data_IF_171237648313
#
_entry.id   IF_171237648313
#
_cell.length_a   1.000
_cell.length_b   1.000
_cell.length_c   1.000
_cell.angle_alpha   90.00
_cell.angle_beta   90.00
_cell.angle_gamma   90.00
#
_symmetry.space_group_name_H-M   'P 1'
#
loop_
_entity.id
_entity.type
_entity.pdbx_description
1 polymer ?
#
# COMPACT_ATOMS: atom_id res chain seq x y z
N UNK A 1 -24.65 10.11 -1.83
CA UNK A 1 -24.34 9.16 -2.04
C UNK A 1 -24.60 7.97 -2.97
N UNK A 2 -23.74 7.60 -3.46
CA UNK A 2 -24.08 6.66 -4.71
C UNK A 2 -24.79 5.26 -4.47
N UNK A 3 -25.70 4.32 -4.35
CA UNK A 3 -25.23 3.40 -4.31
C UNK A 3 -24.39 1.71 -4.07
N UNK A 4 -23.86 1.28 -3.25
CA UNK A 4 -22.85 0.20 -3.46
C UNK A 4 -23.87 -0.88 -4.05
N UNK A 5 -23.53 -1.34 -5.46
CA UNK A 5 -23.82 -2.72 -6.11
C UNK A 5 -23.11 -3.28 -5.48
N UNK A 6 -23.55 -4.36 -5.18
CA UNK A 6 -22.77 -6.00 -4.72
C UNK A 6 -23.61 -6.84 -5.55
N UNK A 7 -23.22 -8.27 -6.02
CA UNK A 7 -23.45 -9.53 -6.39
C UNK A 7 -22.51 -10.43 -6.76
N UNK A 8 -22.82 -11.51 -6.07
CA UNK A 8 -22.28 -13.08 -6.09
C UNK A 8 -22.55 -13.96 -5.26
N UNK A 9 -21.34 -14.94 -4.85
CA UNK A 9 -21.99 -16.30 -4.01
C UNK A 9 -20.97 -16.60 -3.63
N UNK A 10 -20.99 -17.31 -2.73
CA UNK A 10 -20.00 -18.03 -1.80
C UNK A 10 -20.74 -19.87 -1.65
N UNK A 11 -20.14 -20.58 -2.32
CA UNK A 11 -20.02 -22.21 -2.27
C UNK A 11 -19.45 -22.73 -1.33
N UNK A 12 -19.81 -23.19 -0.16
CA UNK A 12 -19.01 -23.97 0.80
C UNK A 12 -18.23 -25.59 0.60
N UNK A 13 -19.60 -26.49 0.03
CA UNK A 13 -18.94 -27.46 -0.78
C UNK A 13 -18.25 -27.59 -1.50
N UNK A 14 -18.05 -26.63 -2.72
CA UNK A 14 -17.47 -26.66 -4.06
C UNK A 14 -16.07 -25.70 -3.47
N UNK A 15 -16.12 -24.89 -2.36
CA UNK A 15 -14.83 -23.88 -1.60
C UNK A 15 -14.96 -22.87 -2.90
N UNK A 16 -15.81 -22.64 -3.77
CA UNK A 16 -15.54 -21.71 -4.50
C UNK A 16 -16.17 -20.15 -3.89
N UNK A 17 -15.43 -18.91 -4.20
CA UNK A 17 -16.29 -17.63 -3.85
C UNK A 17 -16.36 -16.50 -5.00
N UNK A 18 -17.66 -16.21 -5.89
CA UNK A 18 -17.58 -15.26 -6.77
C UNK A 18 -17.89 -13.85 -6.46
N UNK A 19 -17.47 -12.92 -6.04
CA UNK A 19 -18.14 -11.69 -5.42
C UNK A 19 -17.54 -10.85 -6.31
N UNK A 20 -18.45 -10.00 -6.88
CA UNK A 20 -18.40 -8.38 -7.66
C UNK A 20 -19.00 -7.48 -6.55
N UNK A 21 -18.47 -5.92 -6.24
CA UNK A 21 -18.24 -4.88 -5.46
C UNK A 21 -18.10 -3.92 -6.04
N UNK A 22 -19.18 -2.81 -6.00
CA UNK A 22 -18.52 -1.27 -7.03
C UNK A 22 -19.36 -0.41 -6.00
N UNK A 23 -18.41 0.95 -6.61
CA UNK A 23 -19.23 1.96 -5.29
C UNK A 23 -19.07 3.33 -6.85
N UNK A 24 -19.58 3.51 -7.48
CA UNK A 24 -19.26 5.21 -8.02
C UNK A 24 -18.08 6.14 -7.80
N UNK A 25 -19.05 6.20 -6.49
CA UNK A 25 -18.22 7.64 -5.74
C UNK A 25 -18.94 7.63 -3.85
N UNK A 26 -17.58 7.86 -3.49
CA UNK A 26 -17.70 7.73 -2.03
C UNK A 26 -17.21 9.00 -1.32
N UNK A 27 -17.34 9.61 -0.02
CA UNK A 27 -16.15 10.52 0.58
C UNK A 27 -15.48 9.43 1.92
N UNK A 28 -14.27 9.47 2.55
CA UNK A 28 -13.75 8.70 3.37
C UNK A 28 -13.23 10.31 4.30
N UNK A 29 -13.51 10.09 5.47
CA UNK A 29 -12.85 11.32 6.13
C UNK A 29 -13.08 12.84 5.30
N UNK A 30 -12.21 13.68 4.93
CA UNK A 30 -12.03 14.61 3.99
C UNK A 30 -11.78 14.61 2.83
N UNK A 31 -11.31 13.11 2.37
CA UNK A 31 -10.87 12.99 0.89
C UNK A 31 -12.22 11.90 -0.14
N UNK A 32 -12.36 12.59 -1.13
CA UNK A 32 -13.22 11.88 -2.27
C UNK A 32 -12.54 10.68 -2.95
N UNK A 33 -13.40 10.07 -3.39
CA UNK A 33 -12.81 8.66 -4.07
C UNK A 33 -14.19 8.12 -4.82
N UNK A 34 -14.01 7.23 -6.24
CA UNK A 34 -14.60 6.90 -7.23
C UNK A 34 -13.89 6.03 -7.87
N UNK A 35 -14.98 5.23 -8.92
CA UNK A 35 -14.75 4.12 -9.29
C UNK A 35 -14.18 2.95 -8.76
N UNK A 36 -14.45 2.85 -7.36
CA UNK A 36 -13.82 1.82 -6.19
C UNK A 36 -14.80 -0.02 -6.75
N UNK A 37 -13.89 -0.67 -7.55
CA UNK A 37 -13.95 -2.07 -7.57
C UNK A 37 -13.33 -3.14 -6.59
N UNK A 38 -14.19 -4.34 -6.76
CA UNK A 38 -13.49 -5.44 -5.91
C UNK A 38 -14.07 -6.39 -6.76
N UNK A 39 -13.42 -7.41 -7.49
CA UNK A 39 -13.70 -8.61 -7.96
C UNK A 39 -13.26 -9.75 -6.62
N UNK A 40 -13.80 -11.11 -6.06
CA UNK A 40 -12.66 -12.38 -5.61
C UNK A 40 -13.46 -12.97 -6.38
N UNK A 41 -13.20 -14.19 -7.12
CA UNK A 41 -13.21 -14.86 -7.66
C UNK A 41 -12.20 -16.14 -7.39
N UNK A 42 -12.96 -17.70 -7.42
CA UNK A 42 -11.70 -18.55 -6.76
C UNK A 42 -11.64 -19.21 -8.24
N UNK A 43 -10.01 -19.59 -8.43
CA UNK A 43 -9.66 -20.24 -9.88
C UNK A 43 -8.76 -21.29 -9.47
N UNK A 44 -8.53 -22.61 -9.46
CA UNK A 44 -7.61 -23.52 -9.43
C UNK A 44 -7.23 -23.49 -7.94
N UNK A 45 -8.26 -23.84 -6.99
CA UNK A 45 -8.06 -23.70 -5.73
C UNK A 45 -7.71 -22.50 -4.62
N UNK A 46 -7.71 -21.39 -5.90
CA UNK A 46 -6.89 -20.19 -5.36
C UNK A 46 -8.01 -19.16 -5.28
N UNK A 47 -7.88 -18.14 -4.24
CA UNK A 47 -8.71 -16.79 -4.16
C UNK A 47 -7.68 -15.68 -5.11
N UNK A 48 -8.45 -15.07 -6.18
CA UNK A 48 -7.87 -14.01 -6.71
C UNK A 48 -8.93 -12.74 -6.56
N UNK A 49 -7.81 -11.70 -6.30
CA UNK A 49 -8.30 -10.37 -5.51
C UNK A 49 -7.89 -9.62 -6.68
N UNK A 50 -9.10 -8.72 -7.50
CA UNK A 50 -8.92 -7.47 -8.44
C UNK A 50 -9.41 -6.44 -7.45
N UNK A 51 -8.59 -5.77 -7.15
CA UNK A 51 -9.27 -4.57 -6.24
C UNK A 51 -8.71 -2.46 -7.00
N UNK A 52 -9.28 -1.99 -7.06
CA UNK A 52 -9.03 -0.76 -7.64
C UNK A 52 -10.01 0.54 -7.26
N UNK A 53 -9.49 1.81 -7.04
CA UNK A 53 -9.88 2.85 -6.22
C UNK A 53 -9.50 3.99 -7.31
N UNK A 54 -10.06 5.34 -7.22
CA UNK A 54 -8.83 6.49 -7.25
C UNK A 54 -9.53 7.57 -5.96
N UNK A 55 -8.75 8.38 -5.99
CA UNK A 55 -8.86 9.32 -5.05
C UNK A 55 -9.59 10.92 -6.26
N UNK A 56 -10.40 11.22 -5.68
CA UNK A 56 -10.73 12.45 -6.13
C UNK A 56 -12.42 12.56 -6.59
N UNK A 57 -12.73 13.36 -6.95
CA UNK A 57 -14.42 13.24 -7.55
C UNK A 57 -14.27 12.51 -8.83
N UNK A 58 -15.74 12.29 -8.98
CA UNK A 58 -15.89 11.82 -10.23
C UNK A 58 -15.54 12.90 -11.95
N UNK A 59 -14.64 12.19 -12.29
CA UNK A 59 -14.11 12.58 -13.98
C UNK A 59 -12.76 12.85 -13.20
N UNK A 60 -12.52 13.87 -12.38
CA UNK A 60 -11.02 13.23 -11.61
C UNK A 60 -9.79 12.73 -12.39
N UNK A 61 -8.61 13.08 -12.77
CA UNK A 61 -7.49 11.95 -12.71
C UNK A 61 -6.58 12.09 -11.04
N UNK A 62 -7.19 11.66 -10.48
CA UNK A 62 -6.56 11.43 -9.42
C UNK A 62 -5.82 10.43 -9.01
N UNK A 63 -5.14 9.98 -7.78
CA UNK A 63 -4.29 9.39 -7.80
C UNK A 63 -5.14 7.92 -7.76
N UNK A 64 -4.62 7.01 -8.38
CA UNK A 64 -4.98 5.39 -8.88
C UNK A 64 -4.11 4.19 -7.92
N UNK A 65 -4.99 3.58 -6.98
CA UNK A 65 -4.06 2.44 -6.86
C UNK A 65 -5.33 1.31 -7.26
N UNK A 66 -4.70 0.19 -7.56
CA UNK A 66 -4.79 -1.36 -8.08
C UNK A 66 -4.19 -2.58 -7.33
N UNK A 67 -4.51 -3.31 -6.96
CA UNK A 67 -4.81 -4.51 -6.47
C UNK A 67 -4.71 -5.60 -7.34
N UNK A 68 -3.91 -6.52 -7.50
CA UNK A 68 -4.51 -7.88 -7.71
C UNK A 68 -3.30 -8.69 -6.89
N UNK A 69 -4.27 -9.65 -6.65
CA UNK A 69 -3.49 -10.83 -5.80
C UNK A 69 -3.93 -12.09 -5.63
N UNK A 70 -3.57 -13.10 -5.69
CA UNK A 70 -3.48 -14.55 -5.51
C UNK A 70 -3.77 -15.28 -3.75
N UNK A 71 -4.73 -15.39 -3.06
CA UNK A 71 -4.46 -15.95 -1.87
C UNK A 71 -4.69 -18.05 -1.73
N UNK A 72 -3.53 -18.62 -1.35
CA UNK A 72 -4.21 -20.22 -1.25
C UNK A 72 -3.03 -20.04 0.00
N UNK A 73 -3.26 -21.56 0.85
CA UNK A 73 -2.03 -21.65 2.12
C UNK A 73 -2.26 -20.95 2.93
N UNK A 74 -2.60 -20.21 3.36
CA UNK A 74 -2.10 -19.21 4.08
C UNK A 74 -1.42 -17.94 3.96
N UNK A 75 -1.20 -18.11 1.74
CA UNK A 75 -0.19 -16.99 1.52
C UNK A 75 -1.32 -16.08 0.61
N UNK A 76 -1.03 -14.96 0.31
CA UNK A 76 -1.21 -14.26 -0.17
C UNK A 76 -0.20 -13.45 -1.24
N UNK A 77 -0.03 -13.64 -2.20
CA UNK A 77 0.75 -12.61 -3.60
C UNK A 77 -0.14 -11.72 -3.96
N UNK A 78 0.39 -10.60 -3.98
CA UNK A 78 -0.21 -9.21 -4.19
C UNK A 78 0.71 -8.46 -5.01
N UNK A 79 0.40 -7.73 -6.07
CA UNK A 79 0.78 -6.85 -7.03
C UNK A 79 0.24 -5.12 -6.42
N UNK A 80 0.38 -4.58 -6.14
CA UNK A 80 0.18 -2.93 -5.97
C UNK A 80 0.92 -1.75 -6.57
N UNK A 81 -0.45 -1.67 -8.05
CA UNK A 81 -0.27 -0.35 -9.11
C UNK A 81 -0.20 0.94 -8.24
N UNK A 82 0.58 1.45 -8.40
CA UNK A 82 -0.01 2.92 -7.66
C UNK A 82 0.38 3.80 -9.05
N UNK A 83 -0.49 5.00 -9.29
CA UNK A 83 -0.16 5.71 -10.01
C UNK A 83 -1.15 7.29 -9.44
N UNK A 84 0.07 8.58 -9.10
CA UNK A 84 -0.79 9.59 -8.25
C UNK A 84 -1.56 10.40 -9.55
N UNK A 85 -1.02 10.24 -10.92
CA UNK A 85 -1.13 11.14 -12.27
C UNK A 85 -1.13 12.55 -12.28
N UNK A 86 -0.28 12.98 -11.19
CA UNK A 86 -0.11 14.76 -10.90
C UNK A 86 1.22 14.86 -12.08
N UNK A 87 0.97 16.27 -12.92
CA UNK A 87 1.19 16.30 -13.83
C UNK A 87 2.65 17.31 -13.46
N UNK A 88 2.66 17.49 -11.54
CA UNK A 88 3.84 18.60 -10.91
C UNK A 88 5.13 17.54 -10.72
N UNK A 89 4.24 16.42 -10.02
CA UNK A 89 5.28 15.53 -9.48
C UNK A 89 4.76 14.15 -9.76
N UNK A 90 4.88 13.48 -11.06
CA UNK A 90 4.69 12.37 -11.57
C UNK A 90 5.64 11.05 -10.61
N UNK A 91 4.23 10.19 -9.66
CA UNK A 91 4.53 9.15 -9.27
C UNK A 91 3.82 7.84 -9.39
N UNK A 92 4.63 6.92 -10.02
CA UNK A 92 4.10 5.50 -10.38
C UNK A 92 5.02 4.60 -10.16
N UNK A 93 4.20 3.01 -10.03
CA UNK A 93 5.05 2.02 -9.60
C UNK A 93 4.35 0.59 -9.07
N UNK A 94 4.67 -0.70 -9.35
CA UNK A 94 4.36 -1.69 -9.22
C UNK A 94 4.77 -2.35 -7.93
N UNK A 95 4.31 -2.81 -6.72
CA UNK A 95 5.05 -2.96 -5.71
C UNK A 95 4.66 -4.43 -5.51
N UNK A 96 5.65 -5.47 -5.54
CA UNK A 96 5.58 -6.96 -5.52
C UNK A 96 5.14 -6.98 -3.97
N UNK A 97 4.45 -8.34 -3.17
CA UNK A 97 4.78 -8.56 -1.87
C UNK A 97 4.10 -9.86 -2.01
N UNK A 98 4.68 -10.30 -0.79
CA UNK A 98 4.18 -11.74 -0.60
C UNK A 98 3.56 -11.66 1.09
N UNK A 99 2.57 -12.42 1.48
CA UNK A 99 2.11 -12.53 2.72
C UNK A 99 1.63 -13.75 3.50
N UNK A 100 2.13 -13.97 4.52
CA UNK A 100 2.03 -15.28 5.16
C UNK A 100 1.29 -15.00 6.44
N UNK A 101 -0.18 -15.68 6.27
CA UNK A 101 -0.89 -15.66 7.39
C UNK A 101 -0.44 -16.77 8.64
N UNK A 102 -0.16 -16.97 10.17
CA UNK A 102 0.19 -17.78 10.82
C UNK A 102 -0.54 -17.46 11.96
N UNK A 103 -0.43 -18.35 13.12
CA UNK A 103 -0.91 -17.91 14.81
C UNK A 103 0.88 -18.17 15.17
N UNK A 104 1.01 -16.94 15.89
CA UNK A 104 2.57 -17.11 16.61
C UNK A 104 2.32 -18.00 17.88
N UNK A 105 3.54 -18.14 18.64
CA UNK A 105 3.71 -19.18 19.23
C UNK A 105 2.95 -18.71 20.90
N UNK A 106 2.44 -17.43 21.07
CA UNK A 106 0.95 -17.24 22.04
C UNK A 106 -0.09 -17.48 21.12
N UNK A 107 -0.39 -17.96 20.30
CA UNK A 107 -1.40 -17.88 19.22
C UNK A 107 -2.26 -16.69 18.81
N UNK A 108 -1.21 -15.84 18.77
CA UNK A 108 -1.90 -14.67 18.16
C UNK A 108 -2.15 -14.64 16.56
N UNK A 109 -2.74 -13.85 16.08
CA UNK A 109 -2.94 -14.10 14.67
C UNK A 109 -1.72 -12.85 14.22
N UNK A 110 -1.05 -13.46 13.10
CA UNK A 110 0.03 -12.40 12.80
C UNK A 110 -0.20 -12.84 11.12
N UNK A 111 0.45 -11.52 10.24
CA UNK A 111 0.90 -11.63 9.38
C UNK A 111 2.07 -11.22 9.31
N UNK A 112 3.01 -12.00 7.96
CA UNK A 112 4.46 -11.56 7.81
C UNK A 112 4.33 -11.67 6.55
N UNK A 113 4.72 -10.10 6.13
CA UNK A 113 4.51 -9.38 4.92
C UNK A 113 5.79 -8.98 4.22
N UNK A 114 6.59 -9.78 2.71
CA UNK A 114 7.49 -9.65 2.49
C UNK A 114 7.44 -8.68 1.56
N UNK A 115 8.33 -7.71 1.53
CA UNK A 115 7.96 -7.43 0.00
C UNK A 115 9.31 -7.74 -0.65
N UNK A 116 8.91 -7.72 -2.36
CA UNK A 116 9.92 -8.17 -2.91
C UNK A 116 10.66 -7.16 -4.03
N UNK A 117 12.02 -7.00 -4.12
CA UNK A 117 12.31 -5.62 -4.93
C UNK A 117 11.45 -5.20 -6.29
N UNK A 118 11.33 -4.00 -6.27
CA UNK A 118 10.72 -3.44 -6.91
C UNK A 118 11.28 -2.43 -7.39
N UNK A 119 10.34 -1.79 -8.28
CA UNK A 119 10.79 -0.39 -8.89
C UNK A 119 8.92 0.44 -8.98
N UNK A 120 9.48 2.00 -8.72
CA UNK A 120 9.07 3.04 -8.42
C UNK A 120 9.33 3.94 -9.50
N UNK A 121 8.86 4.88 -10.01
CA UNK A 121 9.24 6.10 -10.83
C UNK A 121 8.57 7.35 -9.86
N UNK A 122 9.63 8.09 -9.65
CA UNK A 122 9.37 9.77 -9.04
C UNK A 122 9.57 11.06 -10.01
N UNK A 123 9.11 11.47 -10.67
CA UNK A 123 9.14 12.57 -11.50
C UNK A 123 10.08 11.67 -12.79
N UNK A 124 9.44 10.98 -13.17
CA UNK A 124 10.35 9.98 -14.19
C UNK A 124 11.72 8.98 -14.10
N UNK A 125 12.08 9.31 -12.94
CA UNK A 125 13.82 8.83 -12.03
C UNK A 125 13.44 7.44 -11.71
N UNK A 126 13.89 6.50 -12.14
CA UNK A 126 13.77 5.19 -11.08
C UNK A 126 14.26 5.09 -9.70
N UNK A 127 13.16 4.82 -8.90
CA UNK A 127 13.51 4.05 -7.75
C UNK A 127 13.70 2.97 -7.37
N UNK A 128 14.75 2.15 -6.38
CA UNK A 128 14.64 0.98 -6.49
C UNK A 128 14.04 0.63 -5.04
N UNK A 129 12.98 0.00 -4.80
CA UNK A 129 12.65 -0.75 -3.64
C UNK A 129 12.88 -2.12 -3.04
N UNK A 130 13.54 -1.74 -2.02
CA UNK A 130 14.85 -2.87 -1.74
C UNK A 130 13.83 -4.36 -0.85
N UNK A 131 14.27 -5.32 -1.01
CA UNK A 131 13.73 -6.39 -0.17
C UNK A 131 13.34 -5.81 1.21
N UNK A 132 12.14 -6.31 1.96
CA UNK A 132 11.54 -5.87 2.91
C UNK A 132 10.84 -6.98 4.00
N UNK A 133 11.05 -6.57 5.11
CA UNK A 133 9.71 -7.73 5.93
C UNK A 133 9.23 -6.79 7.06
N UNK A 134 8.15 -7.11 6.87
CA UNK A 134 6.71 -6.26 7.63
C UNK A 134 6.35 -7.47 8.48
N UNK A 135 6.16 -7.24 10.08
CA UNK A 135 5.71 -8.48 10.88
C UNK A 135 4.02 -7.36 11.13
N UNK A 136 2.93 -8.01 11.44
CA UNK A 136 1.83 -7.01 11.85
C UNK A 136 1.20 -8.01 12.79
N UNK A 137 0.58 -7.78 13.93
CA UNK A 137 0.39 -9.14 14.99
C UNK A 137 -0.71 -8.02 15.78
N UNK A 138 -1.20 -8.26 16.59
CA UNK A 138 -2.94 -7.55 17.43
C UNK A 138 -1.48 -6.19 18.13
N UNK A 139 -1.44 -5.38 18.03
CA UNK A 139 -0.83 -4.19 18.48
C UNK A 139 0.50 -3.95 18.57
N UNK A 140 0.92 -4.70 17.60
CA UNK A 140 2.51 -4.42 17.43
C UNK A 140 2.75 -4.78 15.48
N UNK A 141 3.21 -3.92 15.37
CA UNK A 141 3.88 -3.14 13.72
C UNK A 141 5.27 -3.47 13.98
N UNK A 142 6.41 -4.47 13.18
CA UNK A 142 7.48 -4.29 13.33
C UNK A 142 8.00 -4.08 11.26
N UNK A 143 8.64 -2.99 11.48
CA UNK A 143 9.45 -2.55 10.34
C UNK A 143 10.64 -3.01 9.79
N UNK A 144 10.87 -4.06 9.27
CA UNK A 144 12.00 -4.36 9.23
C UNK A 144 13.22 -4.09 8.02
N UNK A 145 13.78 -2.29 8.17
CA UNK A 145 14.82 -1.83 6.71
C UNK A 145 13.25 -1.81 5.40
N UNK A 146 12.24 -1.40 5.57
CA UNK A 146 11.87 -0.99 4.02
C UNK A 146 12.96 0.44 3.69
N UNK A 147 13.08 0.22 2.44
CA UNK A 147 14.13 0.71 1.66
C UNK A 147 13.69 1.39 0.78
N UNK A 148 13.38 2.51 0.45
CA UNK A 148 13.60 2.94 -1.14
C UNK A 148 14.75 3.79 -1.60
N UNK A 149 15.67 3.54 -2.52
CA UNK A 149 16.73 4.06 -3.28
C UNK A 149 16.99 4.78 -4.52
N UNK A 150 17.60 5.85 -4.66
CA UNK A 150 17.75 5.96 -5.87
C UNK A 150 19.50 6.96 -5.74
N UNK A 151 20.68 6.15 -6.59
CA UNK A 151 21.86 6.67 -6.23
C UNK A 151 22.51 7.09 -4.79
N UNK A 152 22.46 8.10 -4.58
CA UNK A 152 22.83 7.98 -2.96
C UNK A 152 21.42 9.32 -2.20
N UNK A 153 20.43 8.54 -2.72
CA UNK A 153 19.53 9.19 -2.34
C UNK A 153 18.40 7.95 -1.17
N UNK A 154 18.34 8.21 -0.15
CA UNK A 154 17.24 6.43 0.19
C UNK A 154 16.10 7.55 0.99
N UNK A 155 15.11 7.12 1.53
CA UNK A 155 14.08 6.61 2.72
C UNK A 155 14.04 5.40 3.06
N UNK A 156 14.23 5.29 4.18
CA UNK A 156 14.59 3.81 4.98
C UNK A 156 13.81 4.17 6.28
N UNK A 157 12.92 2.97 6.53
CA UNK A 157 11.80 3.11 7.51
C UNK A 157 11.80 1.79 8.52
N UNK A 158 12.08 2.15 9.30
CA UNK A 158 12.26 1.23 10.51
C UNK A 158 12.19 0.87 11.85
N UNK A 159 12.04 -0.02 12.55
CA UNK A 159 11.31 0.07 14.08
C UNK A 159 10.23 -0.61 13.99
N UNK A 160 9.49 -0.61 15.37
CA UNK A 160 8.69 -1.74 16.17
C UNK A 160 7.61 -0.18 16.69
N UNK A 161 6.86 -0.30 16.25
CA UNK A 161 5.09 0.12 16.88
C UNK A 161 4.14 -0.98 17.70
N UNK A 162 4.20 -0.27 18.94
CA UNK A 162 3.28 -0.98 20.21
C UNK A 162 2.56 -0.39 21.27
N UNK A 163 1.70 -0.42 22.13
CA UNK A 163 0.87 0.34 22.81
C UNK A 163 2.00 1.57 23.81
N UNK A 164 3.45 0.64 24.04
CA UNK A 164 4.19 1.38 24.93
C UNK A 164 5.19 2.63 24.08
N UNK A 165 5.06 3.22 25.18
CA UNK A 165 5.56 4.46 24.71
C UNK A 165 6.92 4.50 24.36
N UNK A 166 8.45 3.90 24.49
CA UNK A 166 9.30 3.35 23.96
C UNK A 166 9.51 3.23 22.43
N UNK A 167 8.67 2.77 21.96
CA UNK A 167 8.64 1.85 20.56
C UNK A 167 8.36 3.29 19.69
N UNK A 168 9.07 2.86 18.42
CA UNK A 168 9.02 4.31 17.45
C UNK A 168 9.28 2.97 15.95
N UNK A 169 8.23 4.21 15.18
CA UNK A 169 9.10 3.80 13.86
C UNK A 169 9.68 5.05 13.33
N UNK A 170 11.68 4.76 12.84
CA UNK A 170 12.06 5.75 12.50
C UNK A 170 12.30 5.86 11.18
N UNK A 171 11.82 6.87 10.58
CA UNK A 171 12.37 7.07 8.94
C UNK A 171 13.77 8.17 8.63
N UNK A 172 14.40 7.39 7.90
CA UNK A 172 15.67 8.35 7.49
C UNK A 172 15.79 8.46 6.27
N UNK A 173 15.88 10.07 6.52
CA UNK A 173 15.80 10.37 4.59
C UNK A 173 17.64 10.54 4.74
N UNK A 174 18.15 10.84 2.90
CA UNK A 174 19.11 10.98 2.65
C UNK A 174 18.82 11.69 1.17
N UNK A 175 19.32 12.83 0.98
CA UNK A 175 19.35 13.92 0.11
C UNK A 175 18.15 13.87 -0.89
N UNK A 176 17.17 13.21 -0.49
CA UNK A 176 15.54 13.42 -0.51
C UNK A 176 15.08 14.89 -1.25
N UNK A 177 14.41 14.87 -1.97
CA UNK A 177 13.86 16.05 -2.61
C UNK A 177 12.71 16.72 -1.64
N UNK A 178 12.78 17.56 -0.85
CA UNK A 178 11.86 18.12 -0.03
C UNK A 178 10.17 17.97 -0.68
N UNK A 179 9.93 18.53 -2.03
CA UNK A 179 8.60 18.03 -2.72
C UNK A 179 8.09 16.51 -2.38
N UNK A 180 8.78 15.54 -2.94
CA UNK A 180 8.71 14.46 -2.48
C UNK A 180 8.31 13.94 -1.48
N UNK A 181 8.83 14.25 0.08
CA UNK A 181 8.35 14.14 1.22
C UNK A 181 7.06 15.05 1.56
N UNK A 182 6.50 16.29 0.95
CA UNK A 182 5.61 16.83 1.16
C UNK A 182 4.63 16.49 0.40
N UNK A 183 4.98 15.88 -0.50
CA UNK A 183 3.47 15.09 -1.64
C UNK A 183 3.42 13.91 -0.96
N UNK A 184 3.73 13.52 -0.42
CA UNK A 184 3.60 11.68 0.26
C UNK A 184 2.91 11.77 1.37
N UNK A 185 3.01 13.30 2.29
CA UNK A 185 2.24 13.83 3.31
C UNK A 185 0.72 14.71 3.08
N UNK A 186 0.65 14.86 1.76
CA UNK A 186 -0.11 15.64 1.61
C UNK A 186 -0.27 17.15 2.36
N UNK A 187 1.51 17.75 2.42
CA UNK A 187 1.04 19.06 3.08
C UNK A 187 1.36 19.71 1.85
N UNK A 188 -0.16 21.04 1.38
CA UNK A 188 0.30 21.71 -0.23
C UNK A 188 0.04 23.01 0.45
N UNK A 189 0.65 23.50 1.49
CA UNK A 189 0.51 24.88 2.07
C UNK A 189 1.49 25.96 2.26
N UNK A 190 2.72 25.34 1.76
CA UNK A 190 3.85 25.84 1.65
C UNK A 190 4.78 25.14 0.14
N UNK A 191 4.99 25.53 -0.84
CA UNK A 191 6.13 25.37 -1.86
C UNK A 191 7.75 25.28 -1.37
N UNK A 192 8.34 24.63 -0.77
CA UNK A 192 9.71 23.97 -0.22
C UNK A 192 10.54 23.44 -1.74
N UNK A 193 11.71 23.87 -1.67
CA UNK A 193 12.70 23.72 -2.66
C UNK A 193 13.64 23.16 -2.08
N UNK A 194 14.30 21.86 -2.10
CA UNK A 194 15.95 21.37 -1.81
C UNK A 194 15.55 20.13 -1.43
N UNK A 195 16.66 19.53 -0.86
CA UNK A 195 16.84 18.02 -0.42
C UNK A 195 16.86 18.15 1.30
N UNK A 196 16.65 17.48 1.46
CA UNK A 196 15.95 16.80 3.31
C UNK A 196 17.34 15.38 3.41
N UNK A 197 17.78 15.78 4.72
CA UNK A 197 18.56 14.52 4.89
C UNK A 197 18.35 14.88 6.74
N UNK A 198 18.02 13.65 7.35
CA UNK A 198 17.55 13.38 8.74
C UNK A 198 16.96 11.97 8.80
N UNK A 199 16.22 12.15 10.05
CA UNK A 199 15.70 11.28 10.72
C UNK A 199 14.30 11.84 11.80
N UNK A 200 12.95 11.49 10.97
CA UNK A 200 12.15 11.85 11.60
C UNK A 200 11.58 10.34 12.63
N UNK A 201 11.09 10.13 13.95
CA UNK A 201 10.66 9.63 14.66
C UNK A 201 9.54 10.03 14.78
N UNK A 202 8.55 8.57 14.98
CA UNK A 202 6.70 8.44 14.87
C UNK A 202 6.49 7.75 15.68
#
# INVERSE_FOLDING_TARGET
EQPVIADGFVNDAEKTVNIYASVADFSYGAKNYHGAKVRLHTINDSLKVDAQIRQGKWGDNGPRIHVKAAAADNQLFAKLFYNNHSAKLPIQGIIDTRAQFFKNENHVSTAHVTIHPSEIRIDGTPWEVHPADIIYSKNRLLVDHFAVSHDQQHVIVSGLATPEKTDSIVADLKDVDVAYVLNLINFHSVDFTGKASGKAII
#
